data_IF_171749792722
#
_entry.id   IF_171749792722
#
_cell.length_a   1.000
_cell.length_b   1.000
_cell.length_c   1.000
_cell.angle_alpha   90.00
_cell.angle_beta   90.00
_cell.angle_gamma   90.00
#
_symmetry.space_group_name_H-M   'P 1'
#
loop_
_entity.id
_entity.type
_entity.pdbx_description
1 polymer ?
#
# COMPACT_ATOMS: atom_id res chain seq x y z
N UNK A 1 -7.08 -10.00 -19.25
CA UNK A 1 -6.11 -10.26 -18.67
C UNK A 1 -4.88 -9.27 -18.14
N UNK A 2 -4.98 -8.20 -18.77
CA UNK A 2 -4.32 -6.85 -18.21
C UNK A 2 -5.27 -6.10 -17.06
N UNK A 3 -6.73 -5.90 -17.12
CA UNK A 3 -7.28 -5.61 -16.67
C UNK A 3 -7.47 -6.21 -14.95
N UNK A 4 -7.14 -7.62 -15.16
CA UNK A 4 -7.36 -8.41 -13.51
C UNK A 4 -5.91 -7.99 -13.39
N UNK A 5 -4.43 -7.82 -14.22
CA UNK A 5 -3.48 -7.63 -13.24
C UNK A 5 -3.62 -6.45 -12.66
N UNK A 6 -4.17 -5.36 -13.64
CA UNK A 6 -4.04 -3.82 -12.79
C UNK A 6 -4.56 -3.86 -11.93
N UNK A 7 -6.24 -4.76 -11.90
CA UNK A 7 -6.98 -4.17 -10.55
C UNK A 7 -6.51 -5.03 -9.40
N UNK A 8 -5.41 -6.38 -9.71
CA UNK A 8 -5.30 -6.71 -8.53
C UNK A 8 -4.13 -5.91 -7.77
N UNK A 9 -2.71 -5.22 -8.42
CA UNK A 9 -1.83 -4.21 -8.17
C UNK A 9 -2.97 -3.00 -7.84
N UNK A 10 -3.86 -2.93 -7.67
CA UNK A 10 -4.60 -1.29 -7.04
C UNK A 10 -5.12 -2.10 -5.84
N UNK A 11 -5.42 -3.10 -5.69
CA UNK A 11 -5.63 -4.14 -4.21
C UNK A 11 -4.33 -4.17 -3.59
N UNK A 12 -3.40 -4.49 -3.81
CA UNK A 12 -2.37 -4.57 -3.32
C UNK A 12 -2.01 -3.18 -2.70
N UNK A 13 -1.98 -2.56 -3.18
CA UNK A 13 -1.65 -0.89 -3.04
C UNK A 13 -2.46 -0.39 -2.14
N UNK A 14 -4.18 -0.30 -2.26
CA UNK A 14 -4.89 -0.01 -1.54
C UNK A 14 -4.77 -0.56 0.13
N UNK A 15 -4.03 -2.12 -0.02
CA UNK A 15 -3.95 -2.64 1.58
C UNK A 15 -2.66 -2.27 2.23
N UNK A 16 -2.04 -1.65 1.34
CA UNK A 16 -0.73 -1.70 1.67
C UNK A 16 -0.35 0.41 2.49
N UNK A 17 -1.51 0.76 1.58
CA UNK A 17 -1.96 2.32 2.22
C UNK A 17 -2.26 2.10 3.40
N UNK A 18 -3.65 1.38 3.68
CA UNK A 18 -4.27 1.00 4.66
C UNK A 18 -3.16 0.46 6.04
N UNK A 19 -2.50 -0.30 5.62
CA UNK A 19 -1.39 -0.75 6.55
C UNK A 19 -0.23 0.40 6.47
N UNK A 20 -0.07 1.32 6.01
CA UNK A 20 0.88 2.74 6.53
C UNK A 20 0.39 3.74 7.22
N UNK A 21 -1.05 3.24 7.42
CA UNK A 21 -1.46 4.26 7.85
C UNK A 21 -1.52 4.03 9.72
N UNK A 22 -1.57 2.68 9.62
CA UNK A 22 -1.22 2.11 11.07
C UNK A 22 0.22 2.51 11.90
N UNK A 23 1.23 3.47 10.83
CA UNK A 23 2.25 3.81 11.69
C UNK A 23 2.47 5.41 11.61
N UNK A 24 1.06 5.83 11.29
CA UNK A 24 1.12 7.71 11.69
C UNK A 24 1.54 7.89 13.15
N UNK A 25 2.40 8.87 12.99
CA UNK A 25 3.28 9.25 14.32
C UNK A 25 4.78 8.46 14.40
N UNK A 26 4.90 7.37 13.85
CA UNK A 26 6.26 6.85 13.83
C UNK A 26 7.05 7.42 13.58
N UNK A 27 8.31 7.38 13.96
CA UNK A 27 9.40 8.11 13.40
C UNK A 27 10.00 7.21 12.12
N UNK A 28 10.65 7.78 10.86
CA UNK A 28 10.96 7.17 9.79
C UNK A 28 12.16 7.44 9.75
N UNK A 29 12.87 7.90 10.67
CA UNK A 29 14.53 8.19 10.74
C UNK A 29 15.25 6.93 11.17
N UNK A 30 16.04 6.69 10.82
CA UNK A 30 17.40 5.83 10.52
C UNK A 30 17.35 5.35 12.36
N UNK A 31 16.69 3.86 12.87
CA UNK A 31 16.74 3.80 14.02
C UNK A 31 18.72 2.83 14.57
N UNK A 32 19.02 2.11 13.72
CA UNK A 32 20.53 1.63 14.40
C UNK A 32 20.29 0.27 13.30
N UNK A 33 21.81 -0.12 12.88
CA UNK A 33 21.74 -1.21 11.80
C UNK A 33 20.73 -2.38 12.08
N UNK A 34 20.13 -2.99 11.28
CA UNK A 34 19.03 -4.41 11.25
C UNK A 34 19.53 -5.26 10.61
N UNK A 35 19.96 -6.39 11.68
CA UNK A 35 20.95 -7.72 11.12
C UNK A 35 19.46 -8.96 10.76
N UNK A 36 19.51 -9.52 10.18
CA UNK A 36 19.01 -10.97 10.15
C UNK A 36 18.24 -11.75 11.24
N UNK A 37 17.36 -12.08 11.49
CA UNK A 37 17.24 -12.51 13.00
C UNK A 37 16.45 -11.29 13.93
N UNK A 38 16.42 -10.37 13.35
CA UNK A 38 15.82 -9.69 14.50
C UNK A 38 14.50 -9.17 14.18
N UNK A 39 13.71 -8.83 14.95
CA UNK A 39 12.38 -8.44 15.21
C UNK A 39 11.82 -7.35 16.05
N UNK A 40 10.91 -6.61 15.60
CA UNK A 40 10.42 -5.13 16.21
C UNK A 40 9.39 -4.18 15.45
N UNK A 41 9.14 -3.67 15.80
CA UNK A 41 8.62 -2.32 15.29
C UNK A 41 9.74 -1.92 13.69
N UNK A 42 11.22 -1.84 14.17
CA UNK A 42 11.91 -1.51 12.83
C UNK A 42 12.00 -2.49 11.86
N UNK A 43 11.88 -3.11 12.13
CA UNK A 43 11.95 -4.65 11.29
C UNK A 43 10.28 -4.68 10.39
N UNK A 44 9.14 -4.25 11.15
CA UNK A 44 7.60 -4.04 10.42
C UNK A 44 7.77 -2.78 9.35
N UNK A 45 8.87 -1.91 9.69
CA UNK A 45 8.71 -0.37 8.97
C UNK A 45 9.08 -0.96 7.81
N UNK A 46 10.56 -1.45 7.97
CA UNK A 46 11.59 -2.11 6.99
C UNK A 46 10.58 -2.43 5.83
N UNK A 47 10.11 -3.78 6.48
CA UNK A 47 9.19 -4.37 5.33
C UNK A 47 8.24 -3.90 4.49
N UNK A 48 7.40 -2.83 5.56
CA UNK A 48 6.49 -1.79 4.73
C UNK A 48 7.15 -1.05 3.58
N UNK A 49 8.30 -0.19 3.80
CA UNK A 49 8.62 0.31 2.73
C UNK A 49 9.49 -0.52 1.44
N UNK A 50 9.86 -1.75 1.88
CA UNK A 50 10.05 -2.38 0.74
C UNK A 50 9.22 -3.40 -0.09
N UNK A 51 8.36 -3.09 0.77
CA UNK A 51 6.39 -3.72 0.23
C UNK A 51 5.90 -2.72 -0.61
N UNK A 52 6.41 -1.60 -0.73
CA UNK A 52 5.76 -0.44 -1.67
C UNK A 52 6.90 -0.31 -1.97
N UNK A 53 8.08 -0.49 -2.55
CA UNK A 53 8.96 -0.26 -3.58
C UNK A 53 8.65 -1.07 -4.44
N UNK A 54 8.58 -2.68 -3.56
CA UNK A 54 8.75 -3.57 -5.01
C UNK A 54 7.51 -3.54 -5.69
N UNK A 55 6.30 -2.66 -5.57
CA UNK A 55 5.23 -2.26 -6.53
C UNK A 55 5.48 -1.88 -7.78
N UNK A 56 6.59 -1.09 -7.22
CA UNK A 56 7.48 0.24 -8.84
C UNK A 56 8.22 -0.37 -8.85
N UNK A 57 9.21 -1.21 -8.48
CA UNK A 57 10.01 -1.90 -9.00
C UNK A 57 10.27 -3.28 -9.01
N UNK A 58 10.01 -3.71 -9.94
CA UNK A 58 10.24 -5.47 -10.19
C UNK A 58 11.45 -5.93 -9.70
N UNK A 59 12.31 -5.44 -10.01
CA UNK A 59 13.97 -5.85 -9.38
C UNK A 59 14.32 -6.02 -7.93
N UNK A 60 13.04 -5.35 -7.37
CA UNK A 60 12.95 -5.75 -5.30
C UNK A 60 12.09 -6.37 -5.26
N UNK A 61 12.76 -7.67 -4.39
CA UNK A 61 11.90 -8.94 -3.92
C UNK A 61 10.38 -8.47 -2.93
N UNK A 62 9.25 -8.45 -2.61
CA UNK A 62 8.43 -8.26 -1.48
C UNK A 62 8.74 -8.79 -0.60
N UNK A 63 8.97 -8.15 0.50
CA UNK A 63 9.05 -8.89 1.99
C UNK A 63 7.46 -9.10 3.00
N UNK A 64 7.30 -10.02 3.41
CA UNK A 64 6.02 -9.98 3.89
C UNK A 64 6.39 -8.88 5.15
N UNK A 65 5.07 -8.06 5.67
CA UNK A 65 4.99 -7.39 6.48
C UNK A 65 4.71 -8.19 7.83
N UNK A 66 5.81 -8.54 8.40
CA UNK A 66 5.74 -9.64 9.76
C UNK A 66 6.19 -9.18 11.07
N UNK A 67 7.33 -8.55 10.97
CA UNK A 67 8.25 -7.62 11.87
C UNK A 67 9.09 -8.55 12.34
N UNK A 68 9.05 -9.74 11.29
CA UNK A 68 10.59 -10.74 11.72
C UNK A 68 11.44 -10.53 10.57
N UNK A 69 12.61 -10.30 10.76
CA UNK A 69 13.46 -10.25 9.67
C UNK A 69 14.27 -11.88 8.96
N UNK A 70 13.35 -12.21 8.70
CA UNK A 70 13.90 -13.71 8.03
C UNK A 70 14.80 -13.65 6.48
N UNK A 71 14.50 -14.42 6.08
CA UNK A 71 15.18 -15.02 4.49
C UNK A 71 14.73 -14.16 3.81
N UNK A 72 13.36 -14.49 3.92
CA UNK A 72 12.50 -13.66 2.67
C UNK A 72 13.01 -11.88 2.86
N UNK A 73 13.20 -11.65 3.97
CA UNK A 73 13.29 -10.11 4.39
C UNK A 73 14.97 -10.01 4.02
N UNK A 74 15.84 -10.88 4.17
CA UNK A 74 17.49 -10.34 4.10
C UNK A 74 17.27 -10.64 2.17
N UNK A 75 16.57 -11.36 1.15
CA UNK A 75 16.13 -11.73 -0.14
C UNK A 75 15.91 -9.98 -0.61
N UNK A 76 14.86 -9.31 -0.16
CA UNK A 76 14.58 -8.02 -0.27
C UNK A 76 15.48 -7.13 -0.02
N UNK A 77 15.95 -6.95 1.32
CA UNK A 77 17.00 -6.48 1.14
C UNK A 77 18.21 -6.20 0.24
N UNK A 78 18.74 -7.58 -0.07
CA UNK A 78 19.63 -7.97 -1.01
C UNK A 78 19.78 -7.07 -2.83
N UNK A 79 17.87 -7.55 -2.71
CA UNK A 79 17.38 -7.39 -4.32
C UNK A 79 17.88 -5.70 -4.38
N UNK A 80 17.24 -5.23 -2.93
CA UNK A 80 17.33 -3.42 -3.07
C UNK A 80 18.48 -2.76 -2.99
N UNK A 81 19.58 -3.31 -2.36
CA UNK A 81 20.98 -2.66 -2.61
C UNK A 81 21.64 -3.24 -4.22
N UNK A 82 21.24 -4.04 -4.56
CA UNK A 82 21.55 -4.69 -5.96
C UNK A 82 20.61 -3.57 -6.67
N UNK A 83 19.44 -3.62 -6.98
CA UNK A 83 18.69 -2.89 -7.87
C UNK A 83 19.56 -1.09 -7.77
N UNK A 84 19.56 -0.70 -6.84
CA UNK A 84 20.56 0.76 -6.70
C UNK A 84 21.98 1.02 -6.36
N UNK A 85 22.64 -0.39 -6.65
CA UNK A 85 23.91 0.09 -6.77
C UNK A 85 24.76 0.25 -5.32
N UNK A 86 24.03 -0.33 -4.15
CA UNK A 86 24.15 -0.33 -2.94
C UNK A 86 25.39 -1.80 -2.33
N UNK A 87 26.14 -1.98 -1.69
CA UNK A 87 26.67 -3.01 -1.24
C UNK A 87 25.50 -4.07 -1.08
N UNK A 88 25.88 -5.55 -1.57
CA UNK A 88 24.89 -6.66 -1.49
C UNK A 88 25.17 -7.39 -0.21
N UNK A 89 24.95 -6.69 0.44
CA UNK A 89 25.19 -7.49 2.67
C UNK A 89 24.42 -8.17 3.43
N UNK A 90 22.86 -8.14 2.28
CA UNK A 90 21.50 -8.58 3.10
C UNK A 90 21.10 -7.74 4.33
N UNK A 91 22.18 -6.97 4.95
CA UNK A 91 21.84 -6.36 6.46
C UNK A 91 22.06 -4.79 6.05
N UNK A 92 20.90 -3.85 6.89
CA UNK A 92 20.48 -2.40 6.73
C UNK A 92 21.23 -1.73 7.86
N UNK A 93 21.97 -1.18 6.88
CA UNK A 93 23.00 -0.04 7.27
C UNK A 93 22.37 1.71 7.18
N UNK A 94 22.64 2.39 7.53
CA UNK A 94 22.24 4.29 7.51
C UNK A 94 22.00 3.82 6.22
N UNK A 95 23.12 3.93 5.02
CA UNK A 95 23.11 3.79 3.59
C UNK A 95 21.73 3.78 3.10
N UNK A 96 21.77 1.77 3.10
CA UNK A 96 20.79 1.21 2.72
C UNK A 96 19.12 1.40 3.05
N UNK A 97 19.10 2.37 4.65
CA UNK A 97 18.13 2.77 4.90
C UNK A 97 17.23 3.72 4.31
N UNK A 98 18.52 4.98 4.57
CA UNK A 98 18.13 6.28 3.66
C UNK A 98 17.96 5.88 2.11
N UNK A 99 18.30 5.18 1.70
CA UNK A 99 17.90 4.89 0.39
C UNK A 99 16.80 4.43 -0.10
N UNK A 100 16.09 3.33 0.78
CA UNK A 100 15.19 2.48 1.05
C UNK A 100 13.69 3.66 1.31
N UNK A 101 14.37 4.21 2.37
CA UNK A 101 13.05 5.85 2.63
C UNK A 101 12.82 6.71 1.35
N UNK A 102 14.37 6.80 0.98
CA UNK A 102 13.87 7.83 -0.45
C UNK A 102 13.44 7.52 -1.35
N UNK A 103 13.19 6.23 -1.60
CA UNK A 103 12.40 5.56 -3.07
C UNK A 103 10.44 5.45 -2.27
N UNK A 104 10.52 5.25 -1.35
CA UNK A 104 9.09 5.03 -0.61
C UNK A 104 8.60 6.66 0.03
N UNK A 105 9.08 7.57 0.39
CA UNK A 105 9.02 8.61 0.48
C UNK A 105 8.37 9.80 -1.03
N UNK A 106 9.20 9.07 -2.15
CA UNK A 106 9.02 9.41 -3.52
C UNK A 106 7.77 9.29 -4.08
N UNK A 107 7.62 7.52 -3.83
CA UNK A 107 6.41 6.94 -4.03
C UNK A 107 5.18 7.53 -3.28
N UNK A 108 4.98 7.42 -2.11
CA UNK A 108 4.08 7.84 -1.26
C UNK A 108 3.72 9.21 -1.33
N UNK A 109 4.58 10.35 -1.69
CA UNK A 109 4.34 11.50 -2.19
C UNK A 109 3.46 11.69 -3.44
N UNK A 110 4.01 11.23 -4.35
CA UNK A 110 3.68 11.07 -5.77
C UNK A 110 2.33 9.84 -6.13
N UNK A 111 2.89 8.70 -5.50
CA UNK A 111 1.31 8.23 -5.80
C UNK A 111 0.08 7.96 -4.61
N UNK A 112 0.56 7.65 -3.25
CA UNK A 112 -0.54 7.82 -2.57
C UNK A 112 -1.40 8.78 -2.20
N UNK A 113 -0.70 10.50 -2.39
CA UNK A 113 -0.81 11.93 -1.91
C UNK A 113 -1.94 11.91 -3.15
N UNK A 114 -1.88 11.10 -4.63
CA UNK A 114 -2.76 11.75 -5.76
C UNK A 114 -4.38 11.29 -5.61
N UNK A 115 -5.11 11.80 -5.16
CA UNK A 115 -6.66 11.68 -4.87
C UNK A 115 -7.17 10.95 -6.06
N UNK A 116 -7.02 11.56 -7.45
CA UNK A 116 -7.05 10.96 -8.61
C UNK A 116 -7.07 9.77 -8.95
N UNK A 117 -5.66 9.22 -8.78
CA UNK A 117 -5.28 7.84 -8.51
C UNK A 117 -6.09 6.50 -7.62
N UNK A 118 -6.09 6.80 -6.14
CA UNK A 118 -6.54 6.60 -5.37
C UNK A 118 -7.52 7.27 -4.25
N UNK A 119 -8.79 7.35 -5.43
CA UNK A 119 -10.35 8.14 -4.79
C UNK A 119 -10.60 7.79 -3.70
N UNK A 120 -10.66 6.44 -2.91
CA UNK A 120 -10.62 5.36 -1.94
C UNK A 120 -9.87 5.41 -1.07
N UNK A 121 -8.66 6.58 -0.76
CA UNK A 121 -8.00 6.53 -0.13
C UNK A 121 -7.93 7.03 1.36
N UNK A 122 -8.80 8.12 1.56
CA UNK A 122 -9.43 8.15 2.65
C UNK A 122 -9.77 7.57 3.36
N UNK A 123 -9.07 7.34 4.97
CA UNK A 123 -9.56 6.56 5.98
C UNK A 123 -11.16 6.80 5.78
N UNK A 124 -12.33 5.84 5.83
CA UNK A 124 -13.51 6.26 6.16
C UNK A 124 -13.79 6.66 7.52
N UNK A 125 -13.55 8.07 7.77
CA UNK A 125 -13.91 9.27 8.52
C UNK A 125 -15.47 8.48 8.66
N UNK A 126 -16.11 8.14 9.68
CA UNK A 126 -17.98 7.69 9.77
C UNK A 126 -18.44 7.43 8.71
N UNK A 127 -17.96 6.73 7.21
CA UNK A 127 -18.89 6.40 6.44
C UNK A 127 -20.16 6.52 6.33
N UNK A 128 -21.21 8.08 6.05
CA UNK A 128 -22.48 7.75 5.70
C UNK A 128 -22.95 7.10 4.75
N UNK A 129 -24.13 6.72 5.32
CA UNK A 129 -25.11 5.78 4.03
C UNK A 129 -24.59 7.03 2.91
N UNK A 130 -24.89 8.06 3.00
CA UNK A 130 -24.69 9.05 1.75
C UNK A 130 -23.52 9.20 1.51
N UNK A 131 -22.58 8.99 1.67
CA UNK A 131 -20.74 8.78 1.27
C UNK A 131 -20.72 7.21 0.60
N UNK A 132 -21.12 6.24 1.17
CA UNK A 132 -21.25 5.01 0.44
C UNK A 132 -21.98 5.31 -1.10
N UNK A 133 -23.08 5.96 -1.16
CA UNK A 133 -24.49 6.30 -2.15
C UNK A 133 -22.78 6.91 -3.04
N UNK A 134 -22.49 7.90 -2.80
CA UNK A 134 -21.54 8.45 -3.90
C UNK A 134 -20.71 8.08 -4.67
N UNK A 135 -19.62 7.02 -3.07
CA UNK A 135 -18.97 6.38 -4.10
C UNK A 135 -19.21 5.26 -5.16
N UNK A 136 -20.23 4.81 -4.80
CA UNK A 136 -21.34 3.69 -5.55
C UNK A 136 -22.07 4.43 -7.14
N UNK A 137 -22.19 5.33 -6.75
CA UNK A 137 -22.52 6.72 -8.19
C UNK A 137 -20.68 6.70 -8.90
N UNK A 138 -19.88 7.25 -8.09
CA UNK A 138 -18.74 7.31 -9.35
C UNK A 138 -17.95 6.12 -9.53
N UNK A 139 -18.41 4.87 -8.92
CA UNK A 139 -17.92 3.53 -9.32
C UNK A 139 -18.45 3.28 -10.22
N UNK A 140 -20.11 3.55 -10.56
CA UNK A 140 -20.71 3.14 -12.03
C UNK A 140 -20.75 4.14 -13.14
N UNK A 141 -20.14 5.07 -12.67
CA UNK A 141 -19.58 5.97 -14.26
C UNK A 141 -18.24 5.23 -15.31
N UNK A 142 -17.34 3.91 -13.83
CA UNK A 142 -16.45 3.41 -14.56
C UNK A 142 -16.57 2.15 -14.30
N UNK A 143 -17.67 1.78 -14.18
CA UNK A 143 -18.04 0.19 -14.57
C UNK A 143 -19.58 0.34 -14.68
N UNK A 144 -19.87 0.34 -16.00
CA UNK A 144 -21.35 0.10 -16.73
C UNK A 144 -22.13 -1.00 -16.50
N UNK A 145 -21.96 -1.78 -16.11
CA UNK A 145 -22.42 -3.21 -15.52
C UNK A 145 -23.19 -2.89 -13.78
N UNK A 146 -22.37 -1.72 -13.04
CA UNK A 146 -23.06 -1.23 -11.96
C UNK A 146 -24.21 -0.15 -12.00
N UNK A 147 -25.66 -0.75 -11.65
CA UNK A 147 -26.41 0.03 -11.42
C UNK A 147 -26.42 0.96 -10.76
N UNK A 148 -25.88 2.48 -11.12
CA UNK A 148 -25.82 3.97 -10.27
C UNK A 148 -27.35 3.72 -8.84
N UNK A 149 -26.97 3.77 -7.74
CA UNK A 149 -28.43 3.87 -6.77
C UNK A 149 -28.21 5.47 -6.26
N UNK A 150 -29.46 5.87 -6.39
CA UNK A 150 -30.04 7.29 -6.05
C UNK A 150 -29.15 7.84 -4.73
N UNK A 151 -29.04 9.04 -4.61
CA UNK A 151 -28.39 9.15 -3.28
C UNK A 151 -30.04 9.60 -2.64
N UNK A 152 -29.85 9.36 -1.69
CA UNK A 152 -31.09 9.08 -1.09
C UNK A 152 -30.82 9.28 0.53
N UNK A 153 -29.25 9.11 0.93
CA UNK A 153 -28.79 8.84 2.64
C UNK A 153 -29.17 7.96 3.18
N UNK A 154 -29.94 7.06 2.64
CA UNK A 154 -30.39 5.66 3.29
C UNK A 154 -29.80 4.69 2.21
N UNK A 155 -29.77 3.27 3.24
CA UNK A 155 -29.29 1.87 2.97
C UNK A 155 -30.73 1.23 2.50
N UNK A 156 -31.03 2.08 0.82
CA UNK A 156 -31.80 1.62 0.36
C UNK A 156 -31.83 0.24 -0.38
N UNK A 157 -32.58 -0.60 -0.92
CA UNK A 157 -33.01 -2.05 -1.80
C UNK A 157 -31.57 -2.11 -3.19
N UNK A 158 -31.83 -0.63 -3.69
CA UNK A 158 -31.41 -0.38 -5.23
C UNK A 158 -29.49 0.19 -4.36
N UNK A 159 -29.25 0.32 -3.19
CA UNK A 159 -27.75 0.47 -2.41
C UNK A 159 -27.44 -0.54 -2.37
N UNK A 160 -28.18 -1.57 -1.63
CA UNK A 160 -27.98 -3.10 -1.52
C UNK A 160 -27.64 -3.79 -2.13
N UNK A 161 -28.27 -3.73 -3.28
CA UNK A 161 -28.16 -4.28 -4.78
C UNK A 161 -26.77 -3.83 -5.34
N UNK A 162 -26.42 -2.44 -5.79
CA UNK A 162 -24.86 -1.99 -6.14
C UNK A 162 -23.58 -2.40 -5.47
N UNK A 163 -24.22 -2.88 -4.20
CA UNK A 163 -22.85 -3.15 -3.04
C UNK A 163 -22.97 -4.33 -3.41
N UNK A 164 -23.59 -5.13 -3.23
CA UNK A 164 -23.69 -7.15 -3.99
C UNK A 164 -23.18 -7.25 -5.14
N UNK A 165 -23.46 -6.33 -6.05
CA UNK A 165 -22.52 -6.80 -7.27
C UNK A 165 -21.28 -6.09 -7.44
N UNK A 166 -20.59 -5.05 -6.25
CA UNK A 166 -19.21 -4.73 -6.36
C UNK A 166 -18.90 -5.65 -5.68
N UNK A 167 -18.94 -6.51 -4.61
CA UNK A 167 -18.32 -7.53 -3.96
C UNK A 167 -18.15 -9.09 -4.91
#
# INVERSE_FOLDING_TARGET
>A
YTIVMLYTAVLKLGELQSLGQTFYGYSWEYPEQILPGEQGAKVTHLQYMLSVVSQFNSAVQEPPVSGVFGDTTTQAVTTFQRAYGLPETGTVDRATWDSIYSQFAGIETTVFGNEALFPFTRPPMAVTEADLQEQLIAAAAAFPELDAPKKTGKLDAQTKKSLAVFQ
#
